data_IF_893107051554
#
_entry.id   IF_893107051554
#
_cell.length_a   1.000
_cell.length_b   1.000
_cell.length_c   1.000
_cell.angle_alpha   90.00
_cell.angle_beta   90.00
_cell.angle_gamma   90.00
#
_symmetry.space_group_name_H-M   'P 1'
#
loop_
_entity.id
_entity.type
_entity.pdbx_description
1 polymer ?
#
# COMPACT_ATOMS: atom_id res chain seq x y z
N UNK A 1 15.06 11.26 3.00
CA UNK A 1 15.37 9.80 2.84
C UNK A 1 14.48 8.75 2.22
N UNK A 2 14.66 8.73 1.28
CA UNK A 2 13.23 7.85 0.35
C UNK A 2 12.77 6.62 1.01
N UNK A 3 11.67 6.41 1.33
CA UNK A 3 11.05 5.08 2.32
C UNK A 3 11.00 3.83 1.30
N UNK A 4 11.82 4.05 -0.22
CA UNK A 4 11.48 3.28 -1.05
C UNK A 4 12.73 3.39 -2.02
N UNK A 5 13.25 2.07 -2.60
CA UNK A 5 14.38 1.85 -3.65
C UNK A 5 13.47 2.53 -4.39
N UNK A 6 13.75 2.77 -6.19
CA UNK A 6 13.72 2.95 -7.03
C UNK A 6 11.91 2.41 -7.94
N UNK A 7 12.98 0.71 -8.03
CA UNK A 7 11.97 -0.13 -8.10
C UNK A 7 10.82 -0.08 -7.36
N UNK A 8 10.79 0.14 -5.98
CA UNK A 8 9.29 -0.27 -5.03
C UNK A 8 8.89 0.95 -4.63
N UNK A 9 8.83 1.97 -5.45
CA UNK A 9 8.35 3.26 -5.83
C UNK A 9 7.53 3.27 -7.37
N UNK A 10 8.10 2.31 -8.07
CA UNK A 10 7.53 2.03 -9.24
C UNK A 10 6.32 1.05 -8.98
N UNK A 11 6.54 0.18 -7.92
CA UNK A 11 5.62 -0.41 -7.88
C UNK A 11 4.69 0.05 -7.36
N UNK A 12 4.72 0.55 -6.31
CA UNK A 12 4.07 1.33 -5.28
C UNK A 12 2.81 2.54 -6.22
N UNK A 13 3.43 3.07 -6.80
CA UNK A 13 2.79 3.72 -8.22
C UNK A 13 1.85 2.88 -9.22
N UNK A 14 2.07 2.41 -9.56
CA UNK A 14 1.38 1.05 -10.84
C UNK A 14 0.51 0.28 -9.86
N UNK A 15 0.40 0.20 -8.46
CA UNK A 15 -0.92 -0.25 -7.64
C UNK A 15 -1.47 0.45 -7.30
N UNK A 16 -1.13 1.69 -7.26
CA UNK A 16 -1.67 2.72 -6.53
C UNK A 16 -2.46 3.35 -8.09
N UNK A 17 -2.65 3.28 -9.40
CA UNK A 17 -3.64 3.66 -10.23
C UNK A 17 -4.62 2.64 -10.13
N UNK A 18 -4.66 1.29 -9.70
CA UNK A 18 -5.78 1.19 -10.08
C UNK A 18 -6.93 1.77 -8.83
N UNK A 19 -6.58 1.95 -7.47
CA UNK A 19 -7.27 2.67 -6.39
C UNK A 19 -7.45 4.27 -6.78
N UNK A 20 -6.54 4.73 -7.85
CA UNK A 20 -6.32 6.38 -8.39
C UNK A 20 -7.53 6.16 -9.12
N UNK A 21 -8.31 4.69 -9.90
CA UNK A 21 -8.82 5.13 -11.47
C UNK A 21 -10.43 5.83 -10.63
N UNK A 22 -10.62 7.01 -11.92
CA UNK A 22 -11.52 7.75 -11.32
C UNK A 22 -11.62 8.43 -10.39
N UNK A 23 -10.59 8.62 -9.19
CA UNK A 23 -10.53 9.48 -7.90
C UNK A 23 -9.96 11.28 -8.45
N UNK A 24 -10.67 12.09 -8.31
CA UNK A 24 -10.04 14.00 -8.63
C UNK A 24 -8.67 13.98 -7.57
N UNK A 25 -7.83 14.61 -8.20
CA UNK A 25 -6.03 14.59 -8.02
C UNK A 25 -6.60 14.81 -6.49
N UNK A 26 -7.62 15.62 -5.97
CA UNK A 26 -7.33 15.77 -4.40
C UNK A 26 -7.91 14.71 -3.52
N UNK A 27 -8.12 13.73 -4.43
CA UNK A 27 -8.60 12.36 -3.71
C UNK A 27 -7.51 11.12 -3.89
N UNK A 28 -6.68 11.35 -4.21
CA UNK A 28 -5.81 10.66 -4.76
C UNK A 28 -5.13 9.73 -3.32
N UNK A 29 -4.92 8.83 -3.77
CA UNK A 29 -3.77 8.15 -2.93
C UNK A 29 -2.52 7.81 -3.23
N UNK A 30 -1.27 8.56 -2.37
CA UNK A 30 0.39 8.30 -2.46
C UNK A 30 0.62 7.42 -1.81
N UNK A 31 1.76 6.87 -2.41
CA UNK A 31 2.75 6.21 -1.78
C UNK A 31 3.62 6.84 -0.82
N UNK A 32 3.05 6.07 0.48
CA UNK A 32 4.06 6.77 1.81
C UNK A 32 5.12 6.11 2.04
N UNK A 33 5.13 4.72 2.02
CA UNK A 33 6.38 3.92 2.63
C UNK A 33 5.84 2.42 1.98
N UNK A 34 7.79 1.81 2.59
CA UNK A 34 6.98 0.52 2.03
C UNK A 34 7.91 -0.56 3.71
N UNK A 35 7.57 -1.32 4.28
CA UNK A 35 8.76 -2.22 5.03
C UNK A 35 8.63 -3.93 4.63
N UNK A 36 9.50 -3.93 5.26
CA UNK A 36 9.49 -4.99 5.17
C UNK A 36 8.95 -6.22 6.57
N UNK A 37 8.17 -7.73 6.28
CA UNK A 37 7.57 -8.16 7.00
C UNK A 37 7.57 -9.54 7.18
N UNK A 38 8.90 -10.51 7.43
CA UNK A 38 9.02 -11.89 6.89
C UNK A 38 9.53 -11.58 5.54
N UNK A 39 8.96 -12.67 4.94
CA UNK A 39 9.12 -12.51 3.83
C UNK A 39 8.23 -11.46 2.78
N UNK A 40 7.56 -10.97 3.23
CA UNK A 40 6.62 -10.21 2.31
C UNK A 40 6.44 -8.68 2.71
N UNK A 41 6.49 -8.11 1.56
CA UNK A 41 6.79 -6.38 1.04
C UNK A 41 5.32 -5.82 1.35
N UNK A 42 5.27 -5.35 2.72
CA UNK A 42 4.11 -3.99 2.78
C UNK A 42 4.10 -2.78 2.08
N UNK A 43 3.06 -2.30 1.31
CA UNK A 43 3.16 -1.45 0.76
C UNK A 43 2.56 -0.42 1.07
N UNK A 44 2.64 0.79 1.63
CA UNK A 44 1.70 1.48 2.88
C UNK A 44 1.44 2.95 1.61
N UNK A 45 0.04 3.14 1.48
CA UNK A 45 -0.34 4.77 0.75
C UNK A 45 -1.21 5.35 1.64
N UNK A 46 -1.21 6.53 1.05
CA UNK A 46 -1.94 7.51 2.27
C UNK A 46 -2.87 8.67 1.11
N UNK A 47 -4.13 9.18 1.75
CA UNK A 47 -4.45 10.24 1.29
C UNK A 47 -4.97 11.42 2.48
N UNK A 48 -4.90 12.33 2.45
CA UNK A 48 -5.85 13.56 3.21
C UNK A 48 -6.67 13.37 2.81
N UNK A 49 -8.00 13.60 3.81
CA UNK A 49 -9.12 13.75 3.44
C UNK A 49 -9.89 15.08 4.13
N UNK A 50 -9.44 15.02 5.83
CA UNK A 50 -9.38 16.28 5.98
C UNK A 50 -7.94 16.99 6.93
N UNK A 51 -8.23 18.28 7.14
CA UNK A 51 -6.96 19.24 7.77
C UNK A 51 -6.09 18.11 8.25
N UNK A 52 -6.75 17.30 9.70
CA UNK A 52 -5.71 16.38 10.36
C UNK A 52 -5.88 15.25 10.58
N UNK A 53 -6.54 14.93 8.83
CA UNK A 53 -7.01 13.19 8.89
C UNK A 53 -6.25 12.74 7.62
N UNK A 54 -5.62 11.66 7.73
CA UNK A 54 -4.81 11.06 6.93
C UNK A 54 -5.62 9.47 6.79
N UNK A 55 -5.86 9.17 5.63
CA UNK A 55 -6.72 7.95 5.86
C UNK A 55 -5.31 6.80 5.06
N UNK A 56 -4.81 5.84 5.15
CA UNK A 56 -3.81 5.07 5.18
C UNK A 56 -4.27 3.78 4.50
N UNK A 57 -3.86 3.23 3.55
CA UNK A 57 -4.28 1.95 3.02
C UNK A 57 -2.78 1.09 2.75
N UNK A 58 -3.22 -0.39 2.81
CA UNK A 58 -1.79 -1.03 2.39
C UNK A 58 -2.28 -2.09 1.80
N UNK A 59 -1.34 -2.37 1.05
CA UNK A 59 -0.86 -3.65 -0.01
C UNK A 59 0.26 -4.67 0.59
N UNK A 60 -0.04 -6.13 0.32
CA UNK A 60 0.58 -7.16 0.69
C UNK A 60 1.52 -7.52 -0.86
N UNK A 61 2.57 -7.65 -0.64
CA UNK A 61 2.73 -8.19 -1.66
C UNK A 61 4.30 -9.94 -1.55
N UNK A 62 4.44 -10.55 -2.20
CA UNK A 62 6.03 -11.77 -1.86
C UNK A 62 6.95 -10.71 -2.66
N UNK A 63 8.47 -11.24 -2.75
CA UNK A 63 9.51 -10.87 -2.76
C UNK A 63 9.44 -10.93 -4.58
N UNK A 64 8.42 -11.86 -5.04
CA UNK A 64 8.19 -11.80 -6.83
C UNK A 64 7.20 -10.68 -7.36
N UNK A 65 7.03 -9.67 -6.57
CA UNK A 65 5.48 -8.62 -6.21
C UNK A 65 4.72 -8.92 -7.04
N UNK A 66 3.98 -10.65 -6.37
CA UNK A 66 2.97 -10.93 -6.84
C UNK A 66 1.94 -10.79 -5.54
N UNK A 67 0.88 -10.77 -5.47
CA UNK A 67 -0.27 -10.85 -4.10
C UNK A 67 -0.29 -12.61 -3.45
N UNK A 68 0.49 -12.91 -2.64
CA UNK A 68 0.66 -14.36 -1.55
C UNK A 68 -0.15 -14.99 -1.81
N UNK A 69 -0.42 -16.50 -1.82
CA UNK A 69 -1.62 -17.05 -1.48
C UNK A 69 -1.73 -17.11 -0.24
N UNK A 70 -3.79 -16.65 -0.30
CA UNK A 70 -4.47 -16.63 1.12
C UNK A 70 -3.96 -14.96 1.37
N UNK A 71 -3.59 -14.19 0.77
CA UNK A 71 -3.55 -13.03 0.55
C UNK A 71 -5.15 -12.19 -0.42
N UNK A 72 -5.40 -11.19 0.74
CA UNK A 72 -6.20 -10.21 -0.21
C UNK A 72 -5.57 -9.58 -1.32
N UNK A 73 -6.08 -9.84 -2.71
CA UNK A 73 -5.74 -8.61 -3.66
C UNK A 73 -5.71 -7.50 -4.11
N UNK A 74 -6.27 -6.58 -2.65
CA UNK A 74 -6.78 -5.14 -2.77
C UNK A 74 -5.82 -4.23 -1.35
N UNK A 75 -5.90 -2.84 -1.80
CA UNK A 75 -5.62 -2.05 -0.63
C UNK A 75 -6.41 -2.14 0.52
N UNK A 76 -6.24 -2.82 1.94
CA UNK A 76 -7.01 -2.81 3.23
C UNK A 76 -6.19 -1.90 3.92
N UNK A 77 -7.07 -1.89 5.18
CA UNK A 77 -6.54 -1.13 6.57
C UNK A 77 -5.76 -2.01 7.06
N UNK A 78 -5.16 -1.49 8.11
CA UNK A 78 -3.82 -2.42 8.87
C UNK A 78 -4.73 -2.98 9.71
N UNK A 79 -5.88 -3.24 10.30
CA UNK A 79 -6.61 -4.08 10.52
C UNK A 79 -6.82 -5.64 10.17
N UNK A 80 -6.99 -5.32 8.55
CA UNK A 80 -7.09 -6.32 7.82
C UNK A 80 -5.52 -7.03 7.73
N UNK A 81 -4.63 -6.19 7.90
CA UNK A 81 -3.49 -6.57 7.02
C UNK A 81 -2.77 -7.23 8.18
N UNK A 82 -3.07 -6.81 9.93
CA UNK A 82 -2.65 -7.62 10.83
C UNK A 82 -3.47 -9.01 10.93
N UNK A 83 -4.34 -9.15 10.79
CA UNK A 83 -4.82 -10.36 10.76
C UNK A 83 -4.65 -11.71 9.87
N UNK A 84 -4.28 -10.90 8.86
CA UNK A 84 -3.57 -11.76 7.34
C UNK A 84 -2.26 -12.60 8.06
N UNK A 85 -2.00 -11.43 8.62
CA UNK A 85 -0.10 -11.36 8.92
C UNK A 85 0.07 -12.33 10.44
N UNK A 86 -1.56 -12.36 11.18
CA UNK A 86 -1.16 -12.80 12.61
C UNK A 86 -0.51 -12.41 13.24
N UNK A 87 -0.37 -11.42 13.31
CA UNK A 87 0.03 -9.62 14.25
C UNK A 87 -1.02 -9.31 15.15
#
# INVERSE_FOLDING_TARGET
MNLFSDLQKQTADQLLDMINYGLKEKEKYHSVAVFTEGIYEVYICGRRFEKDKIELQFNILDFEGKIPPGFSANWRNYEHIKRELKL
#
